data_IF_005254662281
#
_entry.id   IF_005254662281
#
_cell.length_a   1.000
_cell.length_b   1.000
_cell.length_c   1.000
_cell.angle_alpha   90.00
_cell.angle_beta   90.00
_cell.angle_gamma   90.00
#
_symmetry.space_group_name_H-M   'P 1'
#
loop_
_entity.id
_entity.type
_entity.pdbx_description
1 polymer ?
#
# COMPACT_ATOMS: atom_id res chain seq x y z
N UNK A 1 13.96 7.83 24.26
CA UNK A 1 13.00 8.05 23.36
C UNK A 1 12.68 6.73 22.44
N UNK A 2 11.97 5.87 22.57
CA UNK A 2 11.17 4.74 22.37
C UNK A 2 10.62 5.29 20.63
N UNK A 3 10.84 4.84 19.73
CA UNK A 3 9.92 4.93 17.99
C UNK A 3 8.56 3.83 18.55
N UNK A 4 7.50 4.70 18.35
CA UNK A 4 6.02 4.23 18.44
C UNK A 4 6.06 2.57 18.15
N UNK A 5 5.19 2.15 18.50
CA UNK A 5 4.78 0.75 17.93
C UNK A 5 4.06 0.93 16.88
N UNK A 6 3.12 1.74 16.40
CA UNK A 6 2.39 2.10 15.05
C UNK A 6 3.78 2.14 13.76
N UNK A 7 4.37 3.24 13.76
CA UNK A 7 5.26 3.47 13.17
C UNK A 7 6.38 2.00 12.65
N UNK A 8 7.00 1.18 13.36
CA UNK A 8 7.11 -0.01 13.23
C UNK A 8 6.52 -1.03 12.38
N UNK A 9 4.74 -1.06 13.40
CA UNK A 9 4.06 -1.85 12.25
C UNK A 9 3.75 -1.51 11.02
N UNK A 10 3.81 -0.29 10.50
CA UNK A 10 3.70 0.63 9.41
C UNK A 10 4.75 0.20 8.21
N UNK A 11 5.47 0.02 8.92
CA UNK A 11 7.05 -0.12 8.12
C UNK A 11 7.12 -1.55 7.55
N UNK A 12 6.83 -2.40 8.73
CA UNK A 12 6.42 -3.86 8.71
C UNK A 12 5.44 -4.83 7.43
N UNK A 13 4.74 -3.85 7.26
CA UNK A 13 3.55 -3.82 6.42
C UNK A 13 3.72 -3.67 5.30
N UNK A 14 4.05 -2.55 4.65
CA UNK A 14 4.83 -2.02 4.15
C UNK A 14 6.03 -3.05 3.18
N UNK A 15 6.79 -3.28 3.85
CA UNK A 15 7.83 -4.55 3.29
C UNK A 15 7.20 -5.55 3.10
N UNK A 16 6.96 -6.26 3.68
CA UNK A 16 5.55 -7.50 3.98
C UNK A 16 5.10 -7.47 2.20
N UNK A 17 4.26 -6.43 2.11
CA UNK A 17 3.49 -6.26 0.65
C UNK A 17 4.13 -5.66 -0.69
N UNK A 18 5.29 -5.29 -0.01
CA UNK A 18 6.32 -4.51 -1.62
C UNK A 18 5.61 -3.13 -1.26
N UNK A 19 5.00 -2.47 -0.50
CA UNK A 19 4.27 -1.27 -0.62
C UNK A 19 4.77 0.61 -0.28
N UNK A 20 5.14 1.03 -0.98
CA UNK A 20 5.37 2.50 0.17
C UNK A 20 4.98 3.21 0.93
N UNK A 21 5.35 2.97 2.07
CA UNK A 21 5.33 4.26 3.12
C UNK A 21 5.74 5.82 2.82
N UNK A 22 4.61 6.51 2.26
CA UNK A 22 4.74 7.78 2.20
C UNK A 22 3.08 8.68 2.15
N UNK A 23 3.05 10.17 1.85
CA UNK A 23 1.83 10.56 1.65
C UNK A 23 1.51 10.19 -0.10
N UNK A 24 0.27 10.26 -0.14
CA UNK A 24 -0.47 9.84 -1.50
C UNK A 24 0.39 11.31 -2.55
N UNK A 25 0.83 12.25 -2.21
CA UNK A 25 1.98 12.52 -3.50
C UNK A 25 3.25 11.96 -3.49
N UNK A 26 3.68 11.82 -2.63
CA UNK A 26 5.07 10.55 -3.20
C UNK A 26 4.79 9.15 -4.16
N UNK A 27 3.49 8.79 -3.27
CA UNK A 27 3.30 7.52 -4.39
C UNK A 27 3.09 7.64 -5.42
N UNK A 28 2.36 8.44 -5.81
CA UNK A 28 1.62 8.88 -7.25
C UNK A 28 3.13 9.64 -8.62
N UNK A 29 4.62 10.48 -7.79
CA UNK A 29 5.46 10.60 -8.02
C UNK A 29 6.36 9.49 -8.47
N UNK A 30 6.49 8.67 -7.51
CA UNK A 30 7.18 7.15 -7.96
C UNK A 30 6.41 6.68 -8.83
N UNK A 31 5.05 6.16 -8.91
CA UNK A 31 4.59 5.86 -9.73
C UNK A 31 4.96 6.49 -11.48
N UNK A 32 4.52 7.62 -11.50
CA UNK A 32 4.98 8.55 -13.13
C UNK A 32 6.59 7.99 -13.06
N UNK A 33 7.33 8.59 -11.92
CA UNK A 33 8.79 7.98 -12.55
C UNK A 33 8.74 6.97 -12.62
N UNK A 34 8.36 5.77 -12.32
CA UNK A 34 8.73 3.95 -12.37
C UNK A 34 7.59 3.50 -14.03
N UNK A 35 6.82 4.37 -14.10
CA UNK A 35 6.07 3.98 -15.08
C UNK A 35 4.84 3.07 -15.04
N UNK A 36 5.06 2.21 -13.29
CA UNK A 36 4.20 1.30 -12.91
C UNK A 36 3.19 1.90 -11.37
N UNK A 37 2.43 1.06 -11.34
CA UNK A 37 1.28 1.05 -10.37
C UNK A 37 1.85 0.40 -9.03
N UNK A 38 1.58 1.46 -8.11
CA UNK A 38 2.12 0.79 -6.70
C UNK A 38 1.06 1.09 -5.36
N UNK A 39 0.41 1.64 -5.52
CA UNK A 39 -0.67 2.35 -4.57
C UNK A 39 -1.32 1.23 -3.68
N UNK A 40 -1.56 1.47 -2.40
CA UNK A 40 -2.54 0.49 -1.54
C UNK A 40 -3.97 0.22 -1.70
N UNK A 41 -3.73 -0.36 -2.73
CA UNK A 41 -5.63 -0.92 -3.10
C UNK A 41 -6.45 -1.79 -1.88
N UNK A 42 -7.54 -1.69 -1.29
CA UNK A 42 -8.24 -2.75 -0.91
C UNK A 42 -8.21 -3.76 -1.69
N UNK A 43 -8.72 -4.97 -1.32
CA UNK A 43 -9.31 -6.20 -2.11
C UNK A 43 -10.47 -5.31 -3.44
N UNK A 44 -10.43 -5.88 -4.69
CA UNK A 44 -11.27 -5.22 -5.47
C UNK A 44 -13.24 -5.82 -5.29
N UNK A 45 -13.76 -4.90 -6.03
CA UNK A 45 -14.85 -5.57 -5.37
C UNK A 45 -14.78 -7.36 -5.94
N UNK A 46 -15.22 -8.11 -4.66
CA UNK A 46 -15.42 -9.70 -5.13
C UNK A 46 -16.73 -9.68 -6.71
N UNK A 47 -16.12 -10.59 -7.62
CA UNK A 47 -16.88 -10.74 -8.58
C UNK A 47 -18.17 -11.52 -8.33
N UNK A 48 -19.32 -10.87 -8.03
CA UNK A 48 -20.48 -11.14 -7.97
C UNK A 48 -20.72 -12.72 -8.16
N UNK A 49 -20.83 -14.27 -7.09
CA UNK A 49 -21.06 -15.35 -7.59
C UNK A 49 -21.84 -15.69 -8.50
N UNK A 50 -22.67 -16.23 -9.77
CA UNK A 50 -23.40 -16.38 -10.68
C UNK A 50 -24.15 -17.12 -10.36
N UNK A 51 -23.96 -17.72 -9.03
CA UNK A 51 -24.64 -19.17 -8.41
C UNK A 51 -24.84 -18.67 -6.30
N UNK A 52 -25.23 -17.91 -6.00
CA UNK A 52 -25.98 -17.48 -4.72
C UNK A 52 -27.06 -16.54 -4.78
#
# INVERSE_FOLDING_TARGET
QAVPSSEIDLIRAALQRGQLTGSARFVDEIERIQGQRVELRGQGRPRRNPGK
#
